data_IF_566727567388
#
_entry.id   IF_566727567388
#
_cell.length_a   1.000
_cell.length_b   1.000
_cell.length_c   1.000
_cell.angle_alpha   90.00
_cell.angle_beta   90.00
_cell.angle_gamma   90.00
#
_symmetry.space_group_name_H-M   'P 1'
#
loop_
_entity.id
_entity.type
_entity.pdbx_description
1 polymer ?
#
# COMPACT_ATOMS: atom_id res chain seq x y z
N UNK A 1 -17.85 -27.12 34.97
CA UNK A 1 -16.89 -27.60 33.54
C UNK A 1 -17.35 -26.02 32.62
N UNK A 2 -16.80 -25.61 32.46
CA UNK A 2 -16.82 -24.37 31.57
C UNK A 2 -15.99 -24.38 30.13
N UNK A 3 -16.81 -24.42 28.99
CA UNK A 3 -15.78 -24.43 28.33
C UNK A 3 -15.04 -23.56 28.03
N UNK A 4 -13.81 -24.22 27.15
CA UNK A 4 -12.60 -23.05 26.64
C UNK A 4 -13.16 -22.56 25.61
N UNK A 5 -13.47 -21.38 25.24
CA UNK A 5 -13.07 -20.54 24.10
C UNK A 5 -11.78 -21.01 23.41
N UNK A 6 -12.12 -21.66 22.32
CA UNK A 6 -11.21 -21.96 21.14
C UNK A 6 -10.97 -20.49 20.82
N UNK A 7 -9.78 -19.59 20.49
CA UNK A 7 -9.47 -19.07 19.63
C UNK A 7 -9.55 -18.93 18.36
N UNK A 8 -10.62 -18.09 17.69
CA UNK A 8 -11.00 -18.23 16.00
C UNK A 8 -9.38 -18.15 16.07
N UNK A 9 -9.19 -19.03 14.89
CA UNK A 9 -8.03 -19.57 14.06
C UNK A 9 -8.23 -18.06 12.84
N UNK A 10 -6.59 -17.10 13.44
CA UNK A 10 -6.80 -16.10 12.62
C UNK A 10 -6.08 -16.42 11.52
N UNK A 11 -6.66 -16.24 10.32
CA UNK A 11 -6.30 -16.58 8.65
C UNK A 11 -4.67 -16.09 8.82
N UNK A 12 -3.84 -16.70 8.81
CA UNK A 12 -2.28 -15.93 8.20
C UNK A 12 -2.36 -15.11 7.60
N UNK A 13 -1.49 -13.67 7.37
CA UNK A 13 -1.54 -13.00 6.90
C UNK A 13 -0.16 -13.68 5.47
N UNK A 14 -0.68 -13.25 4.70
CA UNK A 14 0.00 -13.89 3.26
C UNK A 14 1.19 -13.61 3.60
N UNK A 15 2.11 -14.82 4.32
CA UNK A 15 3.85 -14.30 4.05
C UNK A 15 4.61 -13.99 3.10
N UNK A 16 4.31 -13.10 2.44
CA UNK A 16 5.76 -12.80 1.62
C UNK A 16 6.88 -13.36 2.06
N UNK A 17 7.52 -13.94 1.01
CA UNK A 17 8.79 -14.52 1.16
C UNK A 17 9.75 -13.29 1.25
N UNK A 18 10.51 -13.45 3.07
CA UNK A 18 11.30 -12.07 3.05
C UNK A 18 12.82 -12.68 2.40
N UNK A 19 13.78 -11.52 1.69
CA UNK A 19 14.73 -11.89 1.22
C UNK A 19 15.94 -12.02 2.07
N UNK A 20 16.43 -13.29 2.59
CA UNK A 20 17.49 -13.50 3.67
C UNK A 20 18.45 -12.20 3.50
N UNK A 21 18.98 -11.45 2.63
CA UNK A 21 19.47 -10.20 3.11
C UNK A 21 19.34 -8.73 3.58
N UNK A 22 17.52 -8.85 3.84
CA UNK A 22 17.41 -8.21 4.32
C UNK A 22 17.27 -8.54 6.06
N UNK A 23 17.21 -9.76 6.32
CA UNK A 23 17.65 -10.15 7.74
C UNK A 23 19.07 -10.02 8.11
N UNK A 24 19.04 -9.60 9.65
CA UNK A 24 20.36 -10.01 10.10
C UNK A 24 20.30 -10.82 10.72
N UNK A 25 21.57 -11.61 10.95
CA UNK A 25 21.24 -13.08 11.94
C UNK A 25 20.90 -13.15 13.57
N UNK A 26 19.58 -14.03 13.38
CA UNK A 26 19.31 -13.79 14.56
C UNK A 26 17.98 -12.84 14.72
N UNK A 27 17.55 -12.51 13.89
CA UNK A 27 16.22 -11.63 13.91
C UNK A 27 15.25 -12.35 13.73
N UNK A 28 13.77 -12.25 14.46
CA UNK A 28 12.83 -12.70 14.46
C UNK A 28 12.39 -11.95 13.69
N UNK A 29 11.15 -12.66 12.46
CA UNK A 29 10.01 -11.76 11.93
C UNK A 29 8.94 -12.47 12.54
N UNK A 30 8.21 -10.72 12.72
CA UNK A 30 7.17 -10.91 13.70
C UNK A 30 5.71 -11.22 12.56
N UNK A 31 6.00 -9.71 11.42
CA UNK A 31 4.95 -9.81 10.78
C UNK A 31 5.77 -9.36 9.46
N UNK A 32 5.53 -10.18 8.31
CA UNK A 32 5.69 -9.68 6.54
C UNK A 32 4.38 -9.72 5.69
N UNK A 33 4.06 -8.41 5.41
CA UNK A 33 2.95 -8.20 4.63
C UNK A 33 3.28 -7.55 3.43
N UNK A 34 2.57 -7.43 2.61
CA UNK A 34 2.02 -6.48 0.92
C UNK A 34 1.01 -5.89 0.99
N UNK A 35 0.71 -4.65 0.70
CA UNK A 35 -0.07 -3.98 0.42
C UNK A 35 -1.13 -4.38 -0.06
N UNK A 36 -2.53 -4.25 0.48
CA UNK A 36 -3.80 -4.75 -0.28
C UNK A 36 -3.82 -4.36 -1.93
N UNK A 37 -4.28 -5.44 -3.12
CA UNK A 37 -4.86 -5.42 -3.89
C UNK A 37 -5.80 -3.99 -4.60
N UNK A 38 -6.59 -3.23 -3.25
CA UNK A 38 -7.11 -2.15 -3.34
C UNK A 38 -6.10 -0.70 -4.25
N UNK A 39 -4.78 -0.85 -3.42
CA UNK A 39 -3.76 -0.11 -4.11
C UNK A 39 -4.01 0.13 -5.51
N UNK A 40 -4.37 -1.01 -6.72
CA UNK A 40 -4.39 -0.19 -8.06
C UNK A 40 -5.21 0.20 -8.19
N UNK A 41 -6.69 -0.31 -7.90
CA UNK A 41 -7.78 0.84 -8.64
C UNK A 41 -7.96 2.00 -8.07
N UNK A 42 -7.83 2.20 -6.36
CA UNK A 42 -7.16 3.60 -5.52
C UNK A 42 -6.50 4.62 -6.42
N UNK A 43 -5.12 3.75 -6.60
CA UNK A 43 -3.94 4.54 -6.75
C UNK A 43 -4.52 5.08 -8.33
N UNK A 44 -5.20 4.24 -9.35
CA UNK A 44 -5.56 4.46 -10.73
C UNK A 44 -6.55 5.23 -11.11
N UNK A 45 -7.63 5.15 -9.85
CA UNK A 45 -9.23 6.21 -9.96
C UNK A 45 -8.66 7.87 -10.91
N UNK A 46 -7.90 8.39 -10.01
CA UNK A 46 -8.16 9.83 -10.68
C UNK A 46 -7.74 10.05 -11.99
N UNK A 47 -6.88 8.99 -12.60
CA UNK A 47 -6.46 9.13 -14.04
C UNK A 47 -7.26 8.72 -14.82
N UNK A 48 -8.14 7.38 -14.42
CA UNK A 48 -9.07 6.74 -14.97
C UNK A 48 -10.11 7.40 -15.19
N UNK A 49 -10.47 8.17 -14.06
CA UNK A 49 -11.51 9.29 -14.14
C UNK A 49 -11.67 10.45 -15.20
N UNK A 50 -10.21 10.88 -15.17
CA UNK A 50 -9.92 12.41 -16.23
C UNK A 50 -9.63 11.57 -17.86
N UNK A 51 -9.24 10.38 -17.73
CA UNK A 51 -9.70 9.79 -19.27
C UNK A 51 -10.92 9.32 -19.87
N UNK A 52 -11.59 8.69 -18.72
CA UNK A 52 -12.72 9.03 -19.11
C UNK A 52 -14.06 10.24 -18.90
N UNK A 53 -13.63 11.43 -18.22
CA UNK A 53 -14.22 12.60 -18.38
C UNK A 53 -13.88 13.26 -19.93
N UNK A 54 -12.58 13.13 -20.60
CA UNK A 54 -11.78 13.55 -21.85
C UNK A 54 -12.53 13.00 -22.91
N UNK A 55 -12.75 11.32 -22.92
CA UNK A 55 -13.48 10.68 -23.44
C UNK A 55 -14.75 11.20 -23.57
N UNK A 56 -15.32 11.20 -22.58
CA UNK A 56 -17.22 11.70 -22.43
C UNK A 56 -16.95 13.20 -22.98
N UNK A 57 -16.40 14.09 -23.29
CA UNK A 57 -16.77 15.57 -23.95
C UNK A 57 -16.04 14.87 -25.23
N UNK A 58 -15.23 14.36 -25.72
CA UNK A 58 -15.04 14.14 -27.07
C UNK A 58 -16.57 13.11 -27.78
N UNK A 59 -17.02 12.31 -26.94
CA UNK A 59 -18.07 11.76 -27.48
C UNK A 59 -19.61 12.60 -27.75
N UNK A 60 -19.63 13.35 -26.38
CA UNK A 60 -20.77 14.00 -26.60
C UNK A 60 -20.83 15.53 -27.47
N UNK A 61 -19.36 15.91 -27.40
CA UNK A 61 -19.39 16.89 -28.05
C UNK A 61 -18.54 16.96 -29.67
N UNK A 62 -18.83 15.49 -30.41
CA UNK A 62 -18.85 14.78 -31.14
C UNK A 62 -18.24 15.68 -32.28
N UNK A 63 -19.34 16.66 -33.06
CA UNK A 63 -19.58 17.63 -34.42
C UNK A 63 -18.83 18.84 -34.25
N UNK A 64 -18.77 19.39 -32.84
CA UNK A 64 -18.48 20.77 -32.83
C UNK A 64 -16.35 21.01 -32.74
N UNK A 65 -16.29 19.40 -32.27
CA UNK A 65 -14.44 19.06 -31.76
C UNK A 65 -14.11 18.58 -33.11
N UNK A 66 -14.08 18.23 -34.00
CA UNK A 66 -13.67 17.61 -34.88
C UNK A 66 -14.04 16.22 -35.62
N UNK A 67 -13.44 15.95 -36.60
CA UNK A 67 -13.74 15.03 -37.16
C UNK A 67 -13.65 13.55 -36.73
N UNK A 68 -14.68 12.03 -37.33
CA UNK A 68 -14.76 11.04 -36.51
C UNK A 68 -13.27 10.53 -36.81
N UNK A 69 -12.11 10.31 -37.45
CA UNK A 69 -10.62 10.36 -37.10
C UNK A 69 -10.12 10.66 -35.87
N UNK A 70 -10.66 12.51 -35.67
CA UNK A 70 -9.84 12.55 -34.51
C UNK A 70 -10.51 12.07 -33.55
N UNK A 71 -11.78 12.02 -33.15
CA UNK A 71 -12.58 11.44 -31.84
C UNK A 71 -11.82 9.80 -31.56
N UNK A 72 -11.58 9.16 -32.85
CA UNK A 72 -11.29 7.45 -32.51
C UNK A 72 -9.96 7.59 -32.04
N UNK A 73 -8.89 8.63 -32.35
CA UNK A 73 -7.76 9.05 -31.83
C UNK A 73 -7.51 9.14 -30.61
N UNK A 74 -8.48 9.88 -30.46
CA UNK A 74 -8.16 10.38 -28.37
C UNK A 74 -9.16 9.57 -28.14
N UNK A 75 -10.03 8.58 -28.14
CA UNK A 75 -10.37 7.53 -27.80
C UNK A 75 -9.64 6.02 -27.30
N UNK A 76 -8.70 6.18 -28.71
CA UNK A 76 -7.67 5.19 -28.44
C UNK A 76 -6.46 5.81 -27.50
N UNK A 77 -5.93 6.72 -27.44
CA UNK A 77 -5.10 7.53 -26.60
C UNK A 77 -5.83 7.09 -25.10
N UNK A 78 -7.12 7.68 -24.66
CA UNK A 78 -7.26 7.93 -23.44
C UNK A 78 -7.25 5.87 -23.36
N UNK A 79 -8.01 4.72 -23.89
CA UNK A 79 -7.55 3.95 -23.14
C UNK A 79 -6.08 3.17 -22.89
N UNK A 80 -5.16 3.85 -24.18
CA UNK A 80 -3.93 3.38 -24.43
C UNK A 80 -3.26 3.64 -22.67
N UNK A 81 -3.17 4.76 -22.37
CA UNK A 81 -3.14 5.52 -21.21
C UNK A 81 -3.43 5.20 -19.85
N UNK A 82 -4.58 4.32 -19.93
CA UNK A 82 -5.55 3.71 -18.94
C UNK A 82 -5.07 2.08 -18.55
N UNK A 83 -4.55 1.60 -19.44
CA UNK A 83 -4.10 0.52 -19.56
C UNK A 83 -2.86 0.53 -19.41
N UNK A 84 -1.52 1.65 -19.63
CA UNK A 84 -0.34 2.10 -19.35
C UNK A 84 -0.61 2.35 -17.50
N UNK A 85 -1.62 2.70 -16.86
CA UNK A 85 -1.57 3.42 -15.75
C UNK A 85 -2.14 2.14 -14.87
N UNK A 86 -3.13 1.37 -15.43
CA UNK A 86 -3.09 -0.11 -14.50
C UNK A 86 -1.86 -0.57 -14.56
N UNK A 87 -0.93 -1.13 -15.26
CA UNK A 87 -0.04 -1.96 -15.35
C UNK A 87 0.82 -1.24 -14.69
N UNK A 88 1.33 0.00 -14.78
CA UNK A 88 2.35 0.68 -13.65
C UNK A 88 2.36 0.29 -12.41
N UNK A 89 0.61 0.76 -12.15
CA UNK A 89 0.26 0.60 -10.58
C UNK A 89 0.33 -0.72 -10.20
N UNK A 90 -0.08 -1.74 -11.00
CA UNK A 90 0.55 -3.23 -10.84
C UNK A 90 1.48 -3.79 -10.33
N UNK A 91 2.70 -2.97 -11.33
CA UNK A 91 3.81 -3.08 -10.99
C UNK A 91 4.54 -2.55 -9.62
N UNK A 92 4.08 -1.80 -9.27
CA UNK A 92 4.18 -0.74 -8.21
C UNK A 92 3.72 -1.59 -6.61
N UNK A 93 2.17 -1.95 -7.07
CA UNK A 93 1.67 -3.02 -5.66
C UNK A 93 2.73 -4.18 -5.97
N UNK A 94 2.96 -4.76 -7.16
CA UNK A 94 4.09 -6.12 -6.82
C UNK A 94 5.76 -5.93 -5.87
N UNK A 95 6.08 -4.58 -6.61
CA UNK A 95 7.43 -4.20 -5.46
C UNK A 95 7.67 -3.43 -4.25
N UNK A 96 6.06 -3.74 -3.70
CA UNK A 96 5.81 -3.31 -1.95
C UNK A 96 6.03 -4.36 -1.37
N UNK A 97 6.36 -4.23 -0.02
CA UNK A 97 6.54 -5.26 1.54
C UNK A 97 6.82 -4.66 2.12
N UNK A 98 6.33 -4.84 3.83
CA UNK A 98 6.58 -4.22 4.37
C UNK A 98 6.51 -5.40 5.41
N UNK A 99 8.08 -5.62 6.24
CA UNK A 99 8.51 -6.58 7.16
C UNK A 99 8.68 -5.62 8.50
N UNK A 100 8.25 -6.48 9.72
CA UNK A 100 8.57 -6.32 11.21
C UNK A 100 9.11 -7.13 11.61
N UNK A 101 10.03 -6.78 12.05
CA UNK A 101 11.27 -8.07 13.02
C UNK A 101 10.98 -7.14 14.56
N UNK A 102 11.30 -8.21 15.28
CA UNK A 102 11.83 -8.10 16.26
C UNK A 102 12.60 -6.68 17.08
N UNK A 103 13.35 -6.69 15.93
CA UNK A 103 14.30 -5.11 16.54
C UNK A 103 13.93 -3.77 15.43
N UNK A 104 13.77 -3.70 14.10
CA UNK A 104 13.67 -3.05 13.12
C UNK A 104 11.52 -2.70 12.34
N UNK A 105 11.73 -1.79 11.36
CA UNK A 105 10.99 -2.23 10.77
C UNK A 105 11.32 -1.87 9.53
N UNK A 106 11.35 -2.81 8.75
CA UNK A 106 11.57 -2.53 7.35
C UNK A 106 11.01 -2.17 6.25
N UNK A 107 10.76 -1.08 5.21
CA UNK A 107 9.72 -1.13 4.31
C UNK A 107 10.84 -1.01 3.02
N UNK A 108 10.17 -2.01 2.26
CA UNK A 108 10.91 -2.21 1.05
C UNK A 108 10.12 -1.20 -0.66
N UNK A 109 10.55 -0.48 -1.57
CA UNK A 109 9.62 -0.05 -2.17
C UNK A 109 10.64 -0.23 -3.81
N UNK A 110 9.92 -0.45 -4.86
CA UNK A 110 10.50 -0.01 -5.94
C UNK A 110 10.41 -1.09 -6.98
N UNK A 111 10.52 -0.58 -8.51
CA UNK A 111 10.11 -1.62 -9.46
C UNK A 111 11.69 -1.77 -9.81
N UNK A 112 12.11 -0.41 -10.34
CA UNK A 112 13.72 -0.44 -10.76
C UNK A 112 14.79 -0.05 -9.56
N UNK A 113 14.80 0.33 -8.98
CA UNK A 113 15.81 0.77 -7.74
C UNK A 113 14.67 0.45 -6.26
N UNK A 114 15.70 -0.74 -5.58
CA UNK A 114 14.49 -0.76 -4.49
C UNK A 114 15.28 0.27 -3.41
N UNK A 115 13.74 1.19 -2.92
CA UNK A 115 14.09 2.05 -1.73
C UNK A 115 14.11 1.01 -0.68
N UNK A 116 14.94 0.57 0.26
CA UNK A 116 15.11 0.19 1.46
C UNK A 116 15.18 1.07 2.44
N UNK A 117 13.86 1.59 3.38
CA UNK A 117 13.59 2.45 4.70
C UNK A 117 13.80 1.30 5.94
N UNK A 118 14.79 1.35 6.83
CA UNK A 118 15.11 0.59 7.87
C UNK A 118 14.88 1.43 9.23
N UNK A 119 14.07 1.22 10.25
CA UNK A 119 13.93 2.03 11.30
C UNK A 119 14.13 1.13 12.55
N UNK A 120 15.04 1.75 13.48
CA UNK A 120 14.74 0.57 14.84
C UNK A 120 13.34 0.45 15.30
N UNK A 121 12.57 -0.15 16.14
CA UNK A 121 11.82 -0.10 16.80
C UNK A 121 11.61 0.63 18.28
N UNK A 122 12.93 0.62 18.99
CA UNK A 122 13.10 1.47 19.82
C UNK A 122 13.01 3.43 19.73
N UNK A 123 13.38 3.16 18.08
CA UNK A 123 13.23 5.03 18.30
C UNK A 123 11.82 5.63 17.92
N UNK A 124 10.86 4.59 17.59
CA UNK A 124 9.41 4.62 17.26
C UNK A 124 8.99 4.92 18.72
N UNK A 125 8.24 6.54 18.07
CA UNK A 125 7.84 7.10 19.73
C UNK A 125 6.02 7.06 19.16
N UNK A 126 5.44 6.48 17.84
CA UNK A 126 4.39 7.16 18.07
C UNK A 126 3.90 6.19 16.85
N UNK A 127 2.17 5.73 16.53
CA UNK A 127 2.06 4.42 15.53
C UNK A 127 0.62 5.48 15.25
N UNK A 128 1.18 5.78 14.36
CA UNK A 128 -0.53 6.73 13.69
C UNK A 128 -1.08 5.89 12.87
N UNK A 129 -2.41 5.54 12.91
CA UNK A 129 -3.16 5.21 11.60
C UNK A 129 -4.02 6.33 10.81
N UNK A 130 -3.78 6.18 9.66
CA UNK A 130 -4.53 7.29 9.10
C UNK A 130 -5.52 6.82 8.05
N UNK A 131 -6.79 6.80 7.35
CA UNK A 131 -7.13 6.17 6.21
C UNK A 131 -8.47 7.04 5.56
N UNK A 132 -7.98 7.84 4.34
CA UNK A 132 -8.87 8.36 4.17
C UNK A 132 -10.29 7.77 3.79
N UNK A 133 -11.82 8.64 3.08
CA UNK A 133 -13.10 7.78 3.01
C UNK A 133 -13.13 6.95 2.06
N UNK A 134 -12.28 6.48 0.79
CA UNK A 134 -12.53 5.87 -0.15
C UNK A 134 -11.30 4.53 0.37
N UNK A 135 -10.44 4.65 1.21
CA UNK A 135 -9.41 3.76 1.73
C UNK A 135 -10.22 2.55 3.29
N UNK A 136 -11.07 3.55 4.04
CA UNK A 136 -11.79 2.95 4.78
C UNK A 136 -13.23 1.93 4.14
N UNK A 137 -13.57 2.27 3.33
CA UNK A 137 -14.69 1.93 2.03
C UNK A 137 -13.89 0.13 1.64
N UNK A 138 -12.59 0.23 1.47
CA UNK A 138 -11.92 -0.64 0.97
C UNK A 138 -11.55 -1.87 2.12
N UNK A 139 -11.74 -1.25 2.91
CA UNK A 139 -11.36 -1.93 4.23
C UNK A 139 -9.53 -1.88 4.37
N UNK A 140 -8.49 -0.72 4.26
CA UNK A 140 -7.49 -0.56 3.86
C UNK A 140 -7.50 0.98 5.05
N UNK A 141 -5.68 1.08 4.82
CA UNK A 141 -5.43 2.16 5.62
C UNK A 141 -3.73 2.61 5.55
N UNK A 142 -3.18 3.34 5.92
CA UNK A 142 -1.90 3.31 5.98
C UNK A 142 -1.30 4.05 7.47
N UNK A 143 -0.69 3.11 7.79
CA UNK A 143 0.46 3.18 9.48
C UNK A 143 1.42 3.88 9.20
N UNK A 144 1.24 4.78 10.10
CA UNK A 144 2.68 5.64 10.54
C UNK A 144 3.77 5.84 11.55
N UNK A 145 4.65 5.11 11.18
CA UNK A 145 5.60 4.95 12.23
C UNK A 145 6.56 6.41 12.54
N UNK A 146 6.18 7.31 13.48
CA UNK A 146 6.50 8.35 14.05
C UNK A 146 8.22 8.18 15.25
N UNK A 147 9.36 8.53 14.96
CA UNK A 147 10.30 8.48 15.44
C UNK A 147 10.75 9.47 16.20
N UNK A 148 11.65 9.33 17.42
CA UNK A 148 12.22 10.72 17.61
C UNK A 148 13.41 11.79 17.51
N UNK A 149 12.56 12.41 16.54
CA UNK A 149 13.41 13.06 15.58
C UNK A 149 12.56 14.21 14.75
N UNK A 150 11.23 14.35 14.62
CA UNK A 150 10.44 15.15 13.82
C UNK A 150 9.93 14.32 12.87
N UNK A 151 8.93 15.08 11.50
CA UNK A 151 8.38 14.65 10.66
C UNK A 151 9.00 13.91 9.83
N UNK A 152 10.31 13.94 9.17
CA UNK A 152 10.87 14.37 8.36
C UNK A 152 11.67 12.21 8.62
N UNK A 153 11.40 11.55 9.67
CA UNK A 153 12.05 10.22 10.15
C UNK A 153 10.78 9.47 9.84
N UNK A 154 9.69 9.28 9.47
CA UNK A 154 8.58 8.48 9.32
C UNK A 154 8.64 7.37 8.23
N UNK A 155 8.74 5.77 8.83
CA UNK A 155 8.27 4.90 8.22
C UNK A 155 6.91 4.80 7.77
N UNK A 156 6.58 5.18 6.37
CA UNK A 156 4.89 4.84 6.23
C UNK A 156 4.91 3.51 5.57
N UNK A 157 3.80 2.59 6.11
CA UNK A 157 3.33 1.53 5.45
C UNK A 157 1.65 2.01 4.71
N UNK A 158 1.83 2.23 3.76
CA UNK A 158 0.34 2.39 2.39
C UNK A 158 -0.52 0.78 2.13
N UNK A 159 -1.43 1.37 2.58
CA UNK A 159 -2.61 0.60 2.17
C UNK A 159 -2.26 -1.23 2.14
N UNK A 160 -2.33 -0.68 4.01
CA UNK A 160 -1.85 -2.12 4.72
C UNK A 160 -3.84 -2.52 4.75
N UNK A 161 -4.10 -3.98 4.80
CA UNK A 161 -5.03 -4.79 4.92
C UNK A 161 -5.66 -4.78 6.69
N UNK A 162 -6.69 -4.92 7.21
CA UNK A 162 -6.78 -4.66 8.36
C UNK A 162 -6.21 -4.08 9.20
N UNK A 163 -6.43 -2.56 8.91
CA UNK A 163 -4.81 -1.77 9.78
C UNK A 163 -5.09 -1.83 11.03
N UNK A 164 -5.96 -1.56 11.35
CA UNK A 164 -6.58 -1.97 12.97
C UNK A 164 -5.51 -2.98 13.59
N UNK A 165 -5.55 -4.71 13.33
CA UNK A 165 -4.90 -5.29 13.68
C UNK A 165 -3.66 -5.03 13.68
N UNK A 166 -2.74 -4.81 12.46
CA UNK A 166 -1.65 -4.38 12.15
C UNK A 166 -0.81 -3.75 12.72
N UNK A 167 -2.17 -2.44 13.67
CA UNK A 167 -1.48 -1.33 14.32
C UNK A 167 -1.12 -1.80 15.67
N UNK A 168 -2.52 -2.94 16.17
CA UNK A 168 -1.66 -3.72 17.62
C UNK A 168 -0.81 -4.24 17.21
N UNK A 169 -0.12 -5.22 16.84
CA UNK A 169 0.80 -6.03 16.61
C UNK A 169 2.12 -5.22 16.45
N UNK A 170 2.42 -4.18 15.41
CA UNK A 170 3.04 -3.10 16.14
C UNK A 170 3.47 -2.29 17.09
N UNK A 171 2.18 -1.91 17.24
CA UNK A 171 2.12 -1.42 18.93
C UNK A 171 2.69 -2.20 20.03
N UNK A 172 2.34 -3.51 19.91
CA UNK A 172 3.13 -4.69 21.18
C UNK A 172 4.54 -5.03 21.06
N UNK A 173 4.96 -4.95 19.12
CA UNK A 173 6.41 -4.75 19.40
C UNK A 173 7.43 -3.80 19.31
N UNK A 174 6.67 -2.65 19.35
CA UNK A 174 7.46 -1.16 19.86
C UNK A 174 7.69 -1.27 21.48
N UNK A 175 6.23 -1.82 21.72
CA UNK A 175 6.40 -1.70 23.91
C UNK A 175 7.40 -3.03 24.07
N UNK A 176 7.66 -3.76 23.62
CA UNK A 176 8.92 -4.98 23.89
C UNK A 176 10.51 -4.19 23.50
N UNK A 177 10.24 -3.59 22.53
CA UNK A 177 11.49 -3.17 21.88
C UNK A 177 11.95 -2.48 23.12
N UNK A 178 11.11 -1.33 23.53
CA UNK A 178 11.93 -0.34 24.92
C UNK A 178 12.42 -1.00 26.22
#
# INVERSE_FOLDING_TARGET
MSPSAEPAAACPPVVAAVPARLLEGGEIVILAIKPSGWFVPLSSLPVLAAAAAVAAVFYLAGEFLGSQATRTAVLGICVVAACVRVLVAGLQWMSRLYILTDRRAVRVRGVLREDVCQRLLRDVVKVTLTASVSERLAGVGSLYLGLAGGETATVDWTFVAKPGEVRQIVADAVSRAK
#
